data_IF_778818324147
#
_entry.id   IF_778818324147
#
_cell.length_a   1.000
_cell.length_b   1.000
_cell.length_c   1.000
_cell.angle_alpha   90.00
_cell.angle_beta   90.00
_cell.angle_gamma   90.00
#
_symmetry.space_group_name_H-M   'P 1'
#
loop_
_entity.id
_entity.type
_entity.pdbx_description
1 polymer ?
#
# COMPACT_ATOMS: atom_id res chain seq x y z
N UNK A 1 -11.77 -6.03 -8.95
CA UNK A 1 -11.66 -5.31 -8.04
C UNK A 1 -10.35 -5.27 -7.96
N UNK A 2 -9.32 -3.96 -8.19
CA UNK A 2 -8.09 -4.20 -7.63
C UNK A 2 -7.89 -3.74 -6.67
N UNK A 3 -7.44 -4.84 -5.57
CA UNK A 3 -7.06 -4.14 -4.24
C UNK A 3 -5.39 -4.02 -4.44
N UNK A 4 -4.89 -2.90 -3.66
CA UNK A 4 -3.79 -2.70 -3.17
C UNK A 4 -3.11 -2.72 -2.01
N UNK A 5 -2.55 -3.70 -1.75
CA UNK A 5 -1.77 -4.20 -0.19
C UNK A 5 -0.64 -3.35 -0.10
N UNK A 6 -0.26 -2.32 1.13
CA UNK A 6 1.06 -1.51 1.46
C UNK A 6 1.16 -2.77 3.04
N UNK A 7 2.58 -3.02 3.17
CA UNK A 7 3.06 -3.71 4.19
C UNK A 7 4.00 -2.54 5.03
N UNK A 8 3.30 -2.81 6.03
CA UNK A 8 4.32 -1.18 7.40
C UNK A 8 5.57 -2.24 7.57
N UNK A 9 6.52 -1.23 6.95
CA UNK A 9 8.12 -1.76 7.98
C UNK A 9 8.31 -1.00 8.38
N UNK A 10 9.90 -1.10 9.01
CA UNK A 10 10.71 -0.36 9.95
C UNK A 10 10.31 -0.10 11.53
N UNK A 11 10.98 0.14 12.20
CA UNK A 11 11.01 0.37 13.62
C UNK A 11 10.01 1.80 13.42
N UNK A 12 9.67 1.84 15.21
CA UNK A 12 8.38 2.78 15.79
C UNK A 12 8.57 4.13 15.04
N UNK A 13 9.77 4.88 14.97
CA UNK A 13 9.76 6.12 14.41
C UNK A 13 10.15 5.96 13.22
N UNK A 14 10.58 5.17 13.21
CA UNK A 14 10.20 5.47 11.31
C UNK A 14 10.01 4.34 10.01
N UNK A 15 8.55 4.48 10.50
CA UNK A 15 8.17 2.84 9.62
C UNK A 15 7.48 3.57 8.42
N UNK A 16 7.66 2.89 7.16
CA UNK A 16 7.51 3.42 6.01
C UNK A 16 6.69 2.13 5.53
N UNK A 17 5.95 2.13 4.38
CA UNK A 17 4.78 0.99 3.66
C UNK A 17 5.58 1.22 2.44
N UNK A 18 5.55 -0.85 2.13
CA UNK A 18 5.81 -0.88 1.04
C UNK A 18 4.70 -1.58 0.29
N UNK A 19 4.67 -0.71 -1.23
CA UNK A 19 3.43 -1.65 -1.92
C UNK A 19 3.85 -2.83 -2.60
N UNK A 20 2.89 -4.20 -2.49
CA UNK A 20 3.01 -4.96 -3.33
C UNK A 20 1.80 -4.81 -4.19
N UNK A 21 2.12 -4.73 -5.56
CA UNK A 21 0.58 -4.89 -6.17
C UNK A 21 0.45 -6.35 -6.44
N UNK A 22 -0.88 -7.19 -5.80
CA UNK A 22 -1.20 -8.40 -6.11
C UNK A 22 -1.89 -8.13 -7.13
N UNK A 23 -1.78 -8.23 -8.23
CA UNK A 23 -2.97 -8.63 -9.55
C UNK A 23 -3.45 -10.39 -9.21
N UNK A 24 -4.80 -9.71 -8.49
CA UNK A 24 -5.55 -11.25 -7.67
C UNK A 24 -6.87 -11.73 -8.62
N UNK A 25 -6.37 -12.23 -9.97
CA UNK A 25 -8.03 -12.87 -10.10
C UNK A 25 -7.66 -14.21 -9.81
N UNK A 26 -8.43 -14.90 -9.65
CA UNK A 26 -9.11 -16.20 -9.46
C UNK A 26 -8.39 -16.92 -10.04
N UNK A 27 -7.62 -16.95 -10.86
CA UNK A 27 -6.66 -17.38 -11.65
C UNK A 27 -4.92 -17.83 -11.61
N UNK A 28 -4.48 -16.36 -11.05
CA UNK A 28 -3.57 -15.74 -10.69
C UNK A 28 -2.73 -17.36 -9.53
N UNK A 29 -1.12 -17.52 -10.43
CA UNK A 29 -0.17 -18.33 -9.30
C UNK A 29 0.27 -17.15 -8.08
N UNK A 30 1.18 -17.63 -7.16
CA UNK A 30 1.91 -17.09 -6.37
C UNK A 30 2.65 -16.55 -6.47
N UNK A 31 3.64 -16.54 -7.77
CA UNK A 31 4.76 -16.13 -8.30
C UNK A 31 4.75 -15.42 -9.24
N UNK A 32 3.45 -15.27 -9.79
CA UNK A 32 2.50 -14.32 -11.04
C UNK A 32 2.03 -13.00 -10.08
N UNK A 33 1.52 -13.26 -9.10
CA UNK A 33 1.35 -12.33 -7.90
C UNK A 33 2.59 -11.21 -7.07
N UNK A 34 3.65 -12.11 -6.70
CA UNK A 34 5.09 -11.53 -6.77
C UNK A 34 6.16 -10.91 -7.25
N UNK A 35 5.24 -10.00 -7.64
CA UNK A 35 6.46 -8.86 -8.87
C UNK A 35 7.80 -8.21 -7.75
N UNK A 36 8.81 -8.32 -8.03
CA UNK A 36 10.16 -8.46 -8.33
C UNK A 36 10.64 -7.33 -7.19
N UNK A 37 10.98 -7.38 -6.28
CA UNK A 37 11.32 -6.43 -5.08
C UNK A 37 11.78 -5.40 -5.80
N UNK A 38 12.49 -5.25 -6.97
CA UNK A 38 12.79 -4.06 -7.55
C UNK A 38 11.92 -2.73 -7.91
N UNK A 39 10.59 -3.39 -8.06
CA UNK A 39 9.04 -2.12 -8.27
C UNK A 39 8.57 -1.73 -6.94
N UNK A 40 9.13 -1.74 -6.16
CA UNK A 40 8.43 -1.93 -4.64
C UNK A 40 8.05 -0.25 -4.67
N UNK A 41 7.01 0.40 -4.34
CA UNK A 41 7.00 1.77 -4.45
C UNK A 41 7.07 1.67 -2.70
N UNK A 42 8.02 2.74 -2.01
CA UNK A 42 7.62 3.40 -1.00
C UNK A 42 7.06 4.04 -0.23
N UNK A 43 6.17 4.36 0.74
CA UNK A 43 5.63 5.55 1.46
C UNK A 43 6.18 5.45 2.54
N UNK A 44 6.40 6.81 2.72
CA UNK A 44 6.83 7.38 4.46
C UNK A 44 5.42 7.79 4.73
N UNK A 45 5.61 7.09 6.16
CA UNK A 45 4.47 7.33 7.28
C UNK A 45 3.67 8.98 7.37
N UNK A 46 2.56 8.81 7.71
CA UNK A 46 2.04 10.53 7.30
C UNK A 46 2.03 11.08 5.71
N UNK A 47 2.36 10.66 4.73
CA UNK A 47 2.26 11.26 3.55
C UNK A 47 1.35 10.86 2.34
N UNK A 48 0.90 11.24 2.02
CA UNK A 48 -0.16 10.96 0.69
C UNK A 48 -1.67 10.36 1.76
N UNK A 49 -2.40 9.77 1.35
CA UNK A 49 -3.74 8.87 1.72
C UNK A 49 -2.93 7.46 2.27
N UNK A 50 -2.62 6.90 1.71
CA UNK A 50 -2.20 5.72 2.43
C UNK A 50 -1.25 6.00 3.77
N UNK A 51 0.10 6.90 3.67
CA UNK A 51 0.41 7.01 4.62
C UNK A 51 -0.38 7.81 6.05
N UNK A 52 -1.10 8.78 4.99
CA UNK A 52 -2.12 9.29 6.51
C UNK A 52 -2.84 8.09 7.13
N UNK A 53 -3.33 7.57 6.47
CA UNK A 53 -4.57 6.11 6.77
C UNK A 53 -3.92 5.19 7.77
N UNK A 54 -2.40 4.58 7.26
CA UNK A 54 -1.38 4.09 8.45
C UNK A 54 -0.65 4.58 9.48
N UNK A 55 -0.81 5.91 9.92
CA UNK A 55 -0.57 6.69 10.59
C UNK A 55 -1.55 7.18 11.67
N UNK A 56 -2.83 7.02 11.10
CA UNK A 56 -4.37 7.62 12.08
C UNK A 56 -4.97 6.37 12.68
N UNK A 57 -4.50 5.46 11.65
CA UNK A 57 -5.26 3.91 11.36
C UNK A 57 -7.04 4.14 11.62
N UNK A 58 -7.40 5.66 10.77
CA UNK A 58 -9.07 5.31 10.65
C UNK A 58 -8.87 5.53 8.99
N UNK A 59 -10.50 5.33 9.01
CA UNK A 59 -11.16 4.85 7.63
C UNK A 59 -11.52 6.18 7.29
N UNK A 60 -10.97 6.63 6.01
CA UNK A 60 -11.10 7.87 4.89
C UNK A 60 -12.03 7.24 3.60
N UNK A 61 -13.30 8.06 3.55
CA UNK A 61 -13.23 8.28 2.62
C UNK A 61 -13.36 9.67 1.80
N UNK A 62 -12.82 9.94 0.30
CA UNK A 62 -12.43 10.80 -0.26
C UNK A 62 -13.68 11.34 -1.14
N UNK A 63 -14.47 11.62 -1.47
CA UNK A 63 -15.64 11.94 -2.32
C UNK A 63 -15.23 12.03 -3.37
N UNK A 64 -14.05 13.43 -3.31
CA UNK A 64 -13.11 14.06 -4.05
C UNK A 64 -11.62 14.41 -3.75
N UNK A 65 -11.05 14.18 -4.88
CA UNK A 65 -9.55 14.28 -4.26
C UNK A 65 -8.98 15.53 -4.45
N UNK A 66 -9.73 16.46 -5.58
CA UNK A 66 -9.35 18.12 -6.10
C UNK A 66 -10.14 18.74 -5.52
N UNK A 67 -11.29 18.99 -5.28
CA UNK A 67 -11.78 19.50 -4.78
C UNK A 67 -11.49 20.12 -3.20
#
# INVERSE_FOLDING_TARGET
MLMFLFLARGPKDSRYLISKLFDVTAGSTLEQSLHKEDQQIIIPFGKGIAGHVALTREYINIPDAYD
#
